data_IF_406472636539
#
_entry.id   IF_406472636539
#
_cell.length_a   1.000
_cell.length_b   1.000
_cell.length_c   1.000
_cell.angle_alpha   90.00
_cell.angle_beta   90.00
_cell.angle_gamma   90.00
#
_symmetry.space_group_name_H-M   'P 1'
#
loop_
_entity.id
_entity.type
_entity.pdbx_description
1 polymer ?
#
# COMPACT_ATOMS: atom_id res chain seq x y z
N UNK A 1 63.55 -3.91 49.25
CA UNK A 1 62.84 -3.84 48.13
C UNK A 1 62.23 -2.86 47.77
N UNK A 2 63.02 -1.38 47.00
CA UNK A 2 62.69 -0.50 47.02
C UNK A 2 61.25 -0.08 45.86
N UNK A 3 60.62 0.83 45.99
CA UNK A 3 59.30 1.20 45.59
C UNK A 3 59.58 1.45 43.54
N UNK A 4 61.03 1.89 43.77
CA UNK A 4 61.60 1.94 41.99
C UNK A 4 62.25 0.87 41.53
N UNK A 5 62.24 -0.58 42.58
CA UNK A 5 62.44 -1.59 41.82
C UNK A 5 60.90 -2.62 41.65
N UNK A 6 60.24 -2.03 42.42
CA UNK A 6 58.32 -2.28 41.90
C UNK A 6 57.94 -1.89 40.97
N UNK A 7 58.14 -0.73 40.85
CA UNK A 7 57.55 0.11 39.62
C UNK A 7 58.15 -0.54 38.09
N UNK A 8 59.86 -0.28 38.29
CA UNK A 8 60.32 -1.27 37.24
C UNK A 8 60.16 -2.37 36.98
N UNK A 9 59.44 -3.18 37.37
CA UNK A 9 58.98 -4.83 37.60
C UNK A 9 57.48 -4.36 36.56
N UNK A 10 56.75 -3.82 37.26
CA UNK A 10 55.15 -3.04 36.56
C UNK A 10 55.63 -2.94 35.08
N UNK A 11 56.33 -1.67 35.33
CA UNK A 11 56.89 -1.85 33.60
C UNK A 11 56.90 -2.59 32.57
N UNK A 12 57.53 -3.41 33.49
CA UNK A 12 58.11 -4.55 32.52
C UNK A 12 57.10 -5.58 32.16
N UNK A 13 56.11 -5.83 33.10
CA UNK A 13 55.08 -6.22 32.80
C UNK A 13 54.18 -5.71 32.39
N UNK A 14 54.01 -4.73 32.06
CA UNK A 14 53.16 -4.15 31.54
C UNK A 14 53.60 -4.17 29.90
N UNK A 15 54.46 -3.68 29.49
CA UNK A 15 55.34 -3.97 28.62
C UNK A 15 55.19 -5.04 28.00
N UNK A 16 54.92 -6.95 28.70
CA UNK A 16 55.16 -8.06 27.96
C UNK A 16 53.49 -8.07 27.76
N UNK A 17 52.65 -7.21 28.80
CA UNK A 17 51.41 -7.72 28.80
C UNK A 17 50.46 -6.95 27.14
N UNK A 18 51.30 -5.74 26.89
CA UNK A 18 50.98 -5.19 25.92
C UNK A 18 51.40 -5.94 24.32
N UNK A 19 52.32 -6.33 24.44
CA UNK A 19 53.50 -6.94 23.66
C UNK A 19 52.27 -8.45 23.00
N UNK A 20 51.82 -9.09 24.19
CA UNK A 20 51.44 -10.29 23.92
C UNK A 20 49.79 -10.02 23.65
N UNK A 21 49.21 -8.73 23.60
CA UNK A 21 47.77 -8.42 23.22
C UNK A 21 47.99 -7.50 22.09
N UNK A 22 49.15 -7.54 21.27
CA UNK A 22 49.19 -6.80 20.04
C UNK A 22 49.67 -8.26 19.39
N UNK A 23 50.67 -9.14 19.66
CA UNK A 23 50.54 -10.58 19.01
C UNK A 23 49.27 -11.03 18.86
N UNK A 24 48.30 -10.66 19.79
CA UNK A 24 47.34 -11.36 20.25
C UNK A 24 46.33 -10.68 18.86
N UNK A 25 45.92 -9.30 18.72
CA UNK A 25 45.62 -8.69 17.68
C UNK A 25 45.88 -9.07 16.61
N UNK A 26 47.23 -9.28 16.20
CA UNK A 26 47.57 -9.36 14.72
C UNK A 26 47.26 -11.07 14.68
N UNK A 27 47.02 -12.01 15.28
CA UNK A 27 46.66 -13.46 15.00
C UNK A 27 45.04 -12.91 14.66
N UNK A 28 44.47 -12.18 15.27
CA UNK A 28 42.99 -12.24 14.97
C UNK A 28 43.17 -11.43 13.91
N UNK A 29 43.61 -10.69 13.63
CA UNK A 29 43.77 -10.00 11.90
C UNK A 29 44.39 -10.73 11.02
N UNK A 30 45.21 -11.67 10.77
CA UNK A 30 45.37 -12.49 9.90
C UNK A 30 44.43 -13.90 9.95
N UNK A 31 43.74 -14.19 11.06
CA UNK A 31 42.65 -15.30 10.94
C UNK A 31 41.55 -14.61 10.02
N UNK A 32 41.01 -13.54 10.48
CA UNK A 32 40.16 -12.64 9.98
C UNK A 32 40.57 -12.90 8.28
N UNK A 33 41.68 -12.22 8.31
CA UNK A 33 42.03 -11.76 6.63
C UNK A 33 42.11 -13.23 5.70
N UNK A 34 42.65 -14.26 6.21
CA UNK A 34 42.52 -15.51 5.53
C UNK A 34 41.30 -15.75 5.64
N UNK A 35 40.18 -16.47 6.45
CA UNK A 35 38.64 -16.62 6.40
C UNK A 35 38.32 -15.60 5.18
N UNK A 36 38.13 -14.42 5.05
CA UNK A 36 38.26 -13.77 3.92
C UNK A 36 38.61 -13.38 2.42
N UNK A 37 40.28 -14.26 2.63
CA UNK A 37 40.48 -14.73 1.62
C UNK A 37 39.84 -16.15 0.65
N UNK A 38 39.69 -16.94 1.81
CA UNK A 38 39.33 -18.47 1.41
C UNK A 38 37.54 -18.10 0.77
N UNK A 39 36.65 -17.16 1.68
CA UNK A 39 35.58 -16.87 0.99
C UNK A 39 35.51 -15.54 -0.13
N UNK A 40 36.68 -15.26 -0.49
CA UNK A 40 36.63 -14.36 -2.22
C UNK A 40 37.38 -15.29 -3.12
N UNK A 41 38.11 -16.31 -2.69
CA UNK A 41 38.12 -17.41 -3.47
C UNK A 41 36.85 -18.46 -3.77
N UNK A 42 35.70 -18.75 -2.72
CA UNK A 42 35.11 -19.81 -2.92
C UNK A 42 34.22 -18.81 -3.92
N UNK A 43 34.25 -17.36 -3.58
CA UNK A 43 33.65 -16.60 -4.55
C UNK A 43 33.69 -16.51 -6.09
N UNK A 44 35.01 -16.52 -6.24
CA UNK A 44 35.54 -16.20 -7.52
C UNK A 44 35.38 -17.77 -8.17
N UNK A 45 35.98 -18.98 -7.82
CA UNK A 45 35.32 -20.22 -8.58
C UNK A 45 34.25 -20.25 -8.57
N UNK A 46 32.90 -19.86 -7.45
CA UNK A 46 31.74 -20.27 -8.00
C UNK A 46 31.68 -19.37 -8.97
N UNK A 47 31.97 -18.25 -9.20
CA UNK A 47 31.48 -17.18 -10.33
C UNK A 47 31.81 -17.93 -11.48
N UNK A 48 33.43 -18.34 -11.76
CA UNK A 48 33.67 -18.86 -12.77
C UNK A 48 32.90 -20.12 -13.66
N UNK A 49 32.46 -20.91 -12.38
CA UNK A 49 31.50 -21.92 -12.44
C UNK A 49 30.01 -21.46 -13.05
N UNK A 50 29.40 -20.81 -12.83
CA UNK A 50 28.34 -19.96 -13.02
C UNK A 50 28.14 -19.83 -14.72
N UNK A 51 29.39 -18.95 -14.64
CA UNK A 51 30.22 -18.46 -16.34
C UNK A 51 30.05 -19.47 -17.34
N UNK A 52 30.71 -21.15 -16.61
CA UNK A 52 31.12 -21.71 -17.44
C UNK A 52 29.52 -22.84 -17.81
N UNK A 53 29.23 -22.58 -16.48
CA UNK A 53 27.45 -23.43 -16.70
C UNK A 53 26.17 -22.50 -17.85
N UNK A 54 26.38 -21.41 -17.60
CA UNK A 54 26.05 -20.09 -18.68
C UNK A 54 26.10 -20.58 -20.29
N UNK A 55 27.70 -20.67 -20.43
CA UNK A 55 28.16 -20.80 -21.66
C UNK A 55 27.86 -22.34 -21.85
N UNK A 56 27.67 -23.24 -21.70
CA UNK A 56 27.08 -24.68 -21.76
C UNK A 56 25.73 -24.47 -22.60
N UNK A 57 24.69 -23.59 -21.70
CA UNK A 57 23.43 -23.50 -21.99
C UNK A 57 23.60 -22.69 -23.19
N UNK A 58 24.40 -21.56 -23.40
CA UNK A 58 24.35 -21.12 -24.46
C UNK A 58 25.04 -21.24 -25.99
N UNK A 59 26.24 -22.52 -25.44
CA UNK A 59 26.59 -22.54 -27.18
C UNK A 59 26.24 -23.78 -27.10
N UNK A 60 26.62 -24.54 -26.08
CA UNK A 60 25.97 -26.29 -26.29
C UNK A 60 24.74 -26.44 -26.94
N UNK A 61 23.71 -26.27 -25.69
CA UNK A 61 22.19 -26.21 -25.89
C UNK A 61 21.65 -25.32 -26.87
N UNK A 62 22.20 -24.29 -27.48
CA UNK A 62 21.74 -23.40 -28.18
C UNK A 62 20.09 -22.28 -27.49
N UNK A 63 20.77 -22.04 -26.09
CA UNK A 63 20.03 -20.84 -25.39
C UNK A 63 20.04 -20.16 -25.39
N UNK A 64 19.39 -19.05 -25.97
CA UNK A 64 18.78 -17.50 -26.42
C UNK A 64 20.06 -16.99 -25.28
N UNK A 65 21.04 -16.04 -25.72
CA UNK A 65 21.16 -15.30 -24.36
C UNK A 65 20.53 -13.65 -23.71
N UNK A 66 19.34 -14.11 -24.82
CA UNK A 66 18.11 -13.34 -23.48
C UNK A 66 17.86 -13.93 -22.32
N UNK A 67 17.93 -15.43 -22.57
CA UNK A 67 17.48 -16.61 -21.80
C UNK A 67 18.45 -16.40 -20.39
N UNK A 68 19.32 -16.57 -20.83
CA UNK A 68 20.65 -17.03 -20.35
C UNK A 68 20.58 -15.39 -19.34
N UNK A 69 20.21 -14.04 -19.81
CA UNK A 69 19.82 -13.17 -18.73
C UNK A 69 19.14 -12.84 -17.19
N UNK A 70 18.34 -14.02 -17.50
CA UNK A 70 17.24 -14.04 -16.42
C UNK A 70 17.53 -15.43 -15.55
N UNK A 71 18.77 -15.75 -15.51
CA UNK A 71 19.34 -16.95 -14.85
C UNK A 71 20.10 -16.41 -13.98
N UNK A 72 20.10 -16.75 -12.31
CA UNK A 72 21.13 -16.24 -11.74
C UNK A 72 21.72 -17.41 -10.55
N UNK A 73 22.83 -17.29 -9.80
CA UNK A 73 23.39 -17.94 -9.21
C UNK A 73 22.18 -18.79 -7.94
N UNK A 74 22.78 -19.97 -7.67
CA UNK A 74 21.48 -20.61 -6.17
C UNK A 74 22.93 -19.98 -5.21
N UNK A 75 21.99 -19.17 -4.17
CA UNK A 75 22.06 -18.92 -3.71
C UNK A 75 23.52 -19.87 -2.17
N UNK A 76 23.05 -20.64 -2.49
CA UNK A 76 23.54 -21.98 -1.59
C UNK A 76 24.57 -23.33 -1.70
N UNK A 77 24.71 -23.32 -3.47
CA UNK A 77 24.96 -24.26 -4.31
C UNK A 77 26.12 -24.08 -5.18
N UNK A 78 27.24 -23.87 -4.90
CA UNK A 78 28.32 -23.81 -5.67
C UNK A 78 28.16 -24.23 -7.87
N UNK A 79 27.74 -23.54 -8.26
CA UNK A 79 27.60 -24.08 -10.38
C UNK A 79 25.83 -24.29 -9.90
N UNK A 80 25.08 -24.11 -9.20
CA UNK A 80 23.75 -24.21 -9.21
C UNK A 80 23.27 -22.89 -10.08
N UNK A 81 22.85 -22.88 -10.87
CA UNK A 81 21.42 -21.83 -11.45
C UNK A 81 20.24 -21.87 -10.98
N UNK A 82 19.81 -20.88 -10.94
CA UNK A 82 18.27 -20.58 -10.55
C UNK A 82 17.59 -19.73 -11.96
N UNK A 83 16.33 -20.11 -12.02
CA UNK A 83 16.12 -19.70 -13.34
C UNK A 83 14.22 -19.32 -13.09
N UNK A 84 13.91 -17.86 -12.64
CA UNK A 84 12.77 -16.93 -12.49
C UNK A 84 11.99 -17.68 -13.62
N UNK A 85 10.86 -18.55 -13.80
CA UNK A 85 10.02 -18.83 -14.15
C UNK A 85 9.08 -18.25 -14.78
N UNK A 86 8.14 -17.13 -13.32
CA UNK A 86 7.35 -16.79 -13.88
C UNK A 86 7.15 -15.39 -13.14
N UNK A 87 6.68 -13.99 -13.92
CA UNK A 87 6.94 -12.80 -13.61
C UNK A 87 6.58 -12.72 -12.16
N UNK A 88 7.42 -11.89 -10.75
CA UNK A 88 6.86 -11.98 -9.98
C UNK A 88 5.56 -11.31 -9.95
N UNK A 89 4.59 -11.26 -8.97
CA UNK A 89 3.08 -10.98 -8.88
C UNK A 89 2.01 -10.84 -9.86
N UNK A 90 1.13 -10.90 -10.02
CA UNK A 90 0.22 -12.25 -9.38
C UNK A 90 0.88 -13.26 -9.72
N UNK A 91 1.15 -13.99 -10.41
CA UNK A 91 1.24 -15.32 -11.47
C UNK A 91 2.21 -16.11 -10.57
N UNK A 92 3.39 -15.46 -9.97
CA UNK A 92 4.29 -16.22 -9.44
C UNK A 92 4.73 -15.43 -8.47
N UNK A 93 5.18 -16.29 -7.27
CA UNK A 93 6.00 -15.50 -6.28
C UNK A 93 7.41 -15.81 -6.60
N UNK A 94 8.20 -14.87 -5.27
CA UNK A 94 9.44 -14.42 -5.98
C UNK A 94 10.62 -15.92 -5.48
N UNK A 95 9.45 -16.71 -5.01
CA UNK A 95 10.07 -18.37 -4.91
C UNK A 95 9.77 -19.16 -5.83
N UNK A 96 8.94 -18.65 -6.89
CA UNK A 96 8.97 -19.65 -8.46
C UNK A 96 9.97 -19.87 -9.50
N UNK A 97 11.32 -20.05 -8.09
CA UNK A 97 12.35 -20.12 -8.99
C UNK A 97 12.79 -21.55 -9.85
N UNK A 98 12.92 -22.11 -10.63
CA UNK A 98 13.93 -23.57 -11.05
C UNK A 98 15.28 -23.23 -10.55
N UNK A 99 15.56 -24.70 -9.79
CA UNK A 99 17.37 -24.79 -9.49
C UNK A 99 17.51 -25.60 -10.76
N UNK A 100 18.62 -25.46 -11.19
CA UNK A 100 18.99 -26.39 -12.09
C UNK A 100 20.75 -26.28 -12.09
N UNK A 101 21.10 -27.64 -11.81
CA UNK A 101 22.55 -28.36 -11.80
C UNK A 101 23.02 -29.41 -12.61
N UNK A 102 24.17 -28.95 -13.35
CA UNK A 102 24.84 -30.02 -13.88
C UNK A 102 24.83 -30.95 -13.82
N UNK A 103 25.36 -32.13 -14.15
CA UNK A 103 25.40 -33.65 -13.14
C UNK A 103 27.28 -33.30 -13.55
N UNK A 104 27.48 -32.85 -14.03
CA UNK A 104 29.11 -32.80 -13.89
C UNK A 104 29.50 -32.34 -12.48
N UNK A 105 28.92 -31.71 -11.46
CA UNK A 105 28.97 -31.02 -10.36
C UNK A 105 29.28 -32.63 -9.12
N UNK A 106 28.69 -33.78 -9.63
CA UNK A 106 28.42 -34.90 -8.64
C UNK A 106 29.42 -35.88 -10.07
N UNK A 107 30.45 -35.67 -10.95
CA UNK A 107 31.79 -36.41 -10.91
C UNK A 107 31.36 -37.18 -12.42
N UNK A 108 30.21 -37.99 -12.86
CA UNK A 108 30.22 -38.40 -14.15
C UNK A 108 30.38 -37.19 -15.45
N UNK A 109 31.28 -37.26 -15.96
CA UNK A 109 32.04 -36.39 -17.48
C UNK A 109 30.53 -36.69 -18.40
N UNK A 110 30.10 -38.31 -18.72
CA UNK A 110 29.51 -39.18 -19.45
C UNK A 110 28.16 -38.72 -19.70
N UNK A 111 27.49 -38.17 -19.19
CA UNK A 111 26.10 -38.00 -18.82
C UNK A 111 25.77 -36.69 -18.37
N UNK A 112 25.72 -35.75 -19.70
CA UNK A 112 25.38 -34.16 -19.49
C UNK A 112 24.14 -33.94 -19.28
N UNK A 113 23.59 -34.82 -18.37
CA UNK A 113 22.04 -34.50 -17.58
C UNK A 113 21.91 -33.52 -16.54
N UNK A 114 20.78 -32.53 -16.46
CA UNK A 114 20.97 -31.47 -15.43
C UNK A 114 19.55 -31.98 -14.46
N UNK A 115 19.99 -31.84 -13.21
CA UNK A 115 18.49 -32.07 -12.07
C UNK A 115 18.54 -30.77 -12.17
N UNK A 116 16.96 -30.95 -12.65
CA UNK A 116 16.18 -29.47 -12.51
C UNK A 116 15.18 -29.94 -11.36
N UNK A 117 14.66 -28.95 -10.43
CA UNK A 117 13.97 -28.48 -9.19
C UNK A 117 13.29 -27.63 -9.02
N UNK A 118 11.99 -27.58 -9.18
CA UNK A 118 11.38 -26.87 -8.65
C UNK A 118 10.32 -26.86 -7.37
N UNK A 119 10.38 -26.10 -6.49
CA UNK A 119 9.57 -26.30 -4.98
C UNK A 119 8.89 -24.83 -4.67
N UNK A 120 7.63 -24.49 -5.59
CA UNK A 120 6.46 -23.53 -5.41
C UNK A 120 5.55 -23.59 -5.05
N UNK A 121 5.23 -23.50 -4.15
CA UNK A 121 3.99 -23.82 -3.19
C UNK A 121 2.87 -23.08 -3.97
N UNK A 122 2.75 -22.43 -4.94
CA UNK A 122 2.03 -21.54 -5.54
C UNK A 122 1.90 -22.05 -7.18
N UNK A 123 2.61 -22.88 -7.69
CA UNK A 123 2.61 -23.49 -8.91
C UNK A 123 1.84 -25.05 -8.81
N UNK A 124 1.25 -25.86 -9.44
CA UNK A 124 0.47 -26.86 -9.52
C UNK A 124 1.09 -27.61 -9.53
N UNK A 125 1.20 -28.55 -8.45
CA UNK A 125 2.07 -29.78 -8.18
C UNK A 125 2.61 -30.60 -9.36
N UNK A 126 1.76 -30.61 -10.53
CA UNK A 126 2.45 -31.02 -11.74
C UNK A 126 3.08 -30.57 -12.38
N UNK A 127 3.87 -29.51 -12.28
CA UNK A 127 5.10 -28.76 -12.54
C UNK A 127 5.85 -28.79 -11.27
N UNK A 128 6.05 -29.06 -10.23
CA UNK A 128 6.92 -29.50 -9.80
C UNK A 128 7.56 -30.74 -10.21
N UNK A 129 8.80 -30.16 -10.53
CA UNK A 129 9.61 -31.33 -11.29
C UNK A 129 10.87 -31.63 -10.55
N UNK A 130 11.17 -32.70 -10.24
CA UNK A 130 12.86 -32.60 -9.19
C UNK A 130 13.27 -34.09 -9.98
N UNK A 131 14.19 -34.20 -10.63
CA UNK A 131 14.59 -35.10 -11.84
C UNK A 131 15.94 -34.78 -12.86
N UNK A 132 16.19 -35.61 -13.17
CA UNK A 132 17.66 -35.83 -14.18
C UNK A 132 16.55 -35.67 -15.28
N UNK A 133 16.84 -34.40 -16.38
CA UNK A 133 16.73 -34.16 -17.18
C UNK A 133 17.76 -33.99 -18.59
N UNK A 134 17.85 -34.93 -20.34
CA UNK A 134 18.86 -34.59 -21.17
C UNK A 134 18.57 -33.59 -20.97
N UNK A 135 19.88 -33.08 -21.99
CA UNK A 135 20.01 -31.80 -22.25
C UNK A 135 18.89 -31.02 -23.64
N UNK A 136 18.60 -31.54 -24.46
CA UNK A 136 17.70 -31.45 -25.34
C UNK A 136 16.40 -31.38 -24.98
N UNK A 137 15.89 -32.26 -24.14
CA UNK A 137 14.40 -32.01 -23.34
C UNK A 137 14.46 -30.89 -22.40
N UNK A 138 15.22 -30.49 -21.79
CA UNK A 138 15.97 -29.57 -20.70
C UNK A 138 15.28 -28.16 -21.75
N UNK A 139 16.15 -27.95 -23.41
CA UNK A 139 16.26 -27.11 -23.69
C UNK A 139 15.26 -26.56 -24.13
N UNK A 140 14.35 -27.75 -24.49
CA UNK A 140 12.54 -27.52 -25.08
C UNK A 140 12.15 -27.02 -24.02
N UNK A 141 11.84 -27.42 -22.83
CA UNK A 141 11.14 -27.04 -21.76
C UNK A 141 11.35 -25.66 -21.13
N UNK A 142 12.76 -25.60 -21.47
CA UNK A 142 12.95 -24.04 -20.77
C UNK A 142 12.75 -22.70 -21.79
N UNK A 143 12.97 -23.01 -22.81
CA UNK A 143 12.45 -22.21 -23.98
C UNK A 143 10.89 -22.30 -23.57
N UNK A 144 9.98 -23.58 -23.87
CA UNK A 144 8.44 -23.49 -23.80
C UNK A 144 7.84 -22.43 -22.75
N UNK A 145 8.47 -22.88 -21.37
CA UNK A 145 8.34 -21.85 -20.27
C UNK A 145 8.41 -20.92 -20.52
N UNK A 146 9.34 -20.55 -20.67
CA UNK A 146 9.79 -18.84 -20.96
C UNK A 146 8.65 -18.13 -21.95
N UNK A 147 8.55 -18.87 -23.19
CA UNK A 147 7.65 -17.88 -24.17
C UNK A 147 5.91 -18.21 -23.12
N UNK A 148 5.70 -19.37 -22.31
CA UNK A 148 4.37 -18.87 -21.34
C UNK A 148 4.42 -17.89 -21.18
N UNK A 149 5.64 -17.77 -20.11
CA UNK A 149 6.06 -17.02 -18.99
C UNK A 149 6.17 -15.03 -19.82
N UNK A 150 6.71 -15.02 -21.11
CA UNK A 150 6.13 -14.58 -21.70
C UNK A 150 4.53 -13.29 -22.38
N UNK A 151 4.43 -14.70 -22.91
CA UNK A 151 3.00 -14.24 -23.11
C UNK A 151 2.48 -13.87 -21.60
N UNK A 152 2.61 -14.24 -20.42
CA UNK A 152 1.79 -13.83 -19.63
C UNK A 152 1.75 -12.50 -18.91
N UNK A 153 3.19 -12.36 -19.20
CA UNK A 153 3.62 -11.12 -18.91
C UNK A 153 3.04 -9.93 -19.56
N UNK A 154 3.34 -10.19 -20.83
CA UNK A 154 2.64 -9.24 -22.10
C UNK A 154 1.18 -8.79 -21.67
N UNK A 155 0.94 -10.09 -21.26
CA UNK A 155 -1.01 -10.32 -20.68
C UNK A 155 -1.33 -9.49 -19.33
N UNK A 156 -0.25 -9.22 -18.85
CA UNK A 156 -0.18 -8.82 -17.59
C UNK A 156 0.04 -7.01 -18.06
N UNK A 157 0.73 -6.63 -18.24
CA UNK A 157 0.93 -5.29 -19.01
C UNK A 157 -0.54 -4.84 -19.48
N UNK A 158 -0.73 -5.49 -20.23
CA UNK A 158 -2.14 -5.16 -21.12
C UNK A 158 -3.32 -5.08 -19.73
N UNK A 159 -3.06 -5.94 -19.05
CA UNK A 159 -4.23 -6.09 -17.63
C UNK A 159 -3.87 -4.79 -17.11
N UNK A 160 -2.79 -4.31 -16.78
CA UNK A 160 -2.32 -2.96 -15.64
C UNK A 160 -2.75 -1.80 -16.32
N UNK A 161 -2.20 -1.92 -17.52
CA UNK A 161 -2.76 -0.62 -18.06
C UNK A 161 -4.65 -0.33 -18.44
N UNK A 162 -5.35 -1.43 -18.70
CA UNK A 162 -6.28 -1.55 -18.85
C UNK A 162 -6.99 -1.13 -17.36
N UNK A 163 -6.65 -1.64 -16.11
CA UNK A 163 -7.17 -1.55 -14.62
C UNK A 163 -6.75 0.43 -14.58
N UNK A 164 -5.25 0.52 -15.13
CA UNK A 164 -5.42 2.31 -14.80
C UNK A 164 -6.43 2.77 -15.68
N UNK A 165 -6.73 2.25 -16.85
CA UNK A 165 -7.51 3.68 -17.77
C UNK A 165 -9.19 2.93 -16.95
N UNK A 166 -9.30 2.05 -16.57
CA UNK A 166 -10.37 1.91 -16.10
C UNK A 166 -10.89 2.75 -14.53
N UNK A 167 -9.92 2.51 -13.85
CA UNK A 167 -9.71 3.37 -13.10
C UNK A 167 -9.75 4.99 -12.71
N UNK A 168 -9.18 5.12 -13.89
CA UNK A 168 -9.14 6.78 -14.22
C UNK A 168 -10.82 7.03 -14.87
N UNK A 169 -11.21 6.31 -15.69
CA UNK A 169 -12.57 6.69 -15.96
C UNK A 169 -13.68 6.87 -14.51
N UNK A 170 -13.82 5.35 -14.28
CA UNK A 170 -14.34 5.03 -13.21
C UNK A 170 -14.55 6.38 -12.41
N UNK A 171 -13.17 7.15 -11.68
CA UNK A 171 -12.95 8.46 -11.35
C UNK A 171 -13.98 9.45 -11.45
N UNK A 172 -13.47 9.42 -12.98
CA UNK A 172 -14.98 10.46 -13.69
C UNK A 172 -15.95 10.35 -13.65
N UNK A 173 -16.24 8.81 -13.98
CA UNK A 173 -17.74 8.54 -13.34
C UNK A 173 -18.12 8.98 -12.26
N UNK A 174 -17.45 8.95 -10.86
CA UNK A 174 -17.85 8.83 -9.51
C UNK A 174 -17.57 10.51 -9.57
N UNK A 175 -17.16 11.29 -9.92
CA UNK A 175 -17.15 12.94 -10.22
C UNK A 175 -17.96 13.29 -10.71
N UNK A 176 -18.56 12.53 -11.59
CA UNK A 176 -20.28 12.77 -12.22
C UNK A 176 -21.40 12.82 -11.99
N UNK A 177 -21.36 11.43 -11.29
CA UNK A 177 -22.49 10.84 -9.69
C UNK A 177 -22.51 12.06 -9.07
N UNK A 178 -21.32 12.07 -8.40
CA UNK A 178 -21.15 13.06 -7.35
C UNK A 178 -21.55 14.37 -7.59
N UNK A 179 -21.44 15.26 -8.77
CA UNK A 179 -21.59 16.30 -8.84
C UNK A 179 -23.43 16.25 -9.15
N UNK A 180 -24.18 15.11 -9.53
CA UNK A 180 -25.63 15.26 -10.21
C UNK A 180 -26.01 15.04 -8.38
N UNK A 181 -25.55 14.06 -7.43
CA UNK A 181 -26.24 13.78 -5.98
C UNK A 181 -26.31 15.28 -5.00
N UNK A 182 -24.81 15.82 -5.21
CA UNK A 182 -24.78 16.80 -4.17
C UNK A 182 -24.13 18.24 -5.25
N UNK A 183 -25.21 18.80 -6.27
CA UNK A 183 -24.96 20.15 -6.62
C UNK A 183 -24.73 20.76 -6.10
N UNK A 184 -23.13 21.73 -5.81
CA UNK A 184 -23.08 22.46 -4.76
C UNK A 184 -23.27 24.04 -6.01
N UNK A 185 -23.75 24.92 -5.13
CA UNK A 185 -23.96 25.97 -6.02
C UNK A 185 -22.57 27.03 -6.05
N UNK A 186 -22.29 27.10 -7.35
CA UNK A 186 -20.83 27.78 -7.31
C UNK A 186 -20.64 29.32 -6.84
N UNK A 187 -21.36 29.75 -6.67
CA UNK A 187 -21.59 31.32 -6.43
C UNK A 187 -22.64 31.64 -5.01
N UNK A 188 -22.94 30.62 -4.40
CA UNK A 188 -23.67 31.01 -2.92
C UNK A 188 -23.19 30.34 -2.02
N UNK A 189 -22.84 31.08 -1.17
CA UNK A 189 -21.81 30.52 -0.02
C UNK A 189 -23.22 30.11 1.19
N UNK A 190 -23.31 28.97 1.43
CA UNK A 190 -24.37 28.18 2.24
C UNK A 190 -23.62 29.14 3.80
N UNK A 191 -24.80 29.66 4.30
CA UNK A 191 -24.49 29.92 5.77
C UNK A 191 -25.15 28.88 6.70
N UNK A 192 -24.75 28.36 7.80
CA UNK A 192 -24.94 27.61 8.53
C UNK A 192 -24.55 28.00 10.12
N UNK A 193 -25.14 27.45 11.61
CA UNK A 193 -25.15 28.50 12.15
C UNK A 193 -24.93 26.87 13.71
N UNK A 194 -23.74 27.16 14.50
CA UNK A 194 -23.69 26.16 15.34
C UNK A 194 -23.81 26.65 16.45
N UNK A 195 -24.79 26.10 17.35
CA UNK A 195 -25.18 26.63 19.00
C UNK A 195 -24.09 25.59 20.04
N UNK A 196 -23.80 26.78 20.78
CA UNK A 196 -23.10 25.65 21.76
C UNK A 196 -23.81 26.41 23.12
N UNK A 197 -24.34 25.73 23.65
CA UNK A 197 -25.03 26.36 25.06
C UNK A 197 -24.84 24.82 26.42
N UNK A 198 -25.30 26.07 27.40
CA UNK A 198 -25.83 24.91 28.85
C UNK A 198 -26.56 24.23 28.70
N UNK A 199 -26.44 23.26 28.81
CA UNK A 199 -28.17 22.05 29.39
C UNK A 199 -28.16 21.99 30.33
N UNK A 200 -27.22 22.18 31.60
CA UNK A 200 -27.62 22.03 33.35
C UNK A 200 -25.71 22.31 33.74
N UNK A 201 -26.29 22.52 34.81
CA UNK A 201 -25.47 22.43 35.63
C UNK A 201 -25.10 20.92 36.53
N UNK A 202 -24.11 20.19 37.28
CA UNK A 202 -23.85 19.19 38.45
C UNK A 202 -22.33 19.57 39.10
N UNK A 203 -23.06 19.72 40.42
CA UNK A 203 -21.44 19.87 41.45
C UNK A 203 -20.84 18.53 41.53
N UNK A 204 -19.65 19.02 41.58
CA UNK A 204 -18.48 17.98 41.61
C UNK A 204 -18.39 17.15 43.41
N UNK A 205 -17.35 16.62 43.35
CA UNK A 205 -17.60 16.06 44.95
C UNK A 205 -16.98 16.87 45.76
N UNK A 206 -16.12 18.02 45.03
CA UNK A 206 -15.37 19.12 45.39
C UNK A 206 -16.09 20.14 45.88
N UNK A 207 -17.64 20.33 45.34
CA UNK A 207 -18.59 21.09 45.96
C UNK A 207 -18.25 21.99 44.57
N UNK A 208 -17.43 22.07 43.67
CA UNK A 208 -17.67 22.89 42.35
C UNK A 208 -18.54 22.48 41.52
N UNK A 209 -19.17 23.60 41.20
CA UNK A 209 -20.56 23.39 40.05
C UNK A 209 -19.55 23.49 38.67
N UNK A 210 -19.97 22.55 37.94
CA UNK A 210 -19.51 21.90 36.40
C UNK A 210 -20.30 22.16 35.60
N UNK A 211 -20.86 23.07 34.28
CA UNK A 211 -21.76 23.24 33.57
C UNK A 211 -21.29 22.33 32.63
N UNK A 212 -22.55 22.02 32.70
CA UNK A 212 -22.92 20.79 31.60
C UNK A 212 -22.77 21.24 29.87
N UNK A 213 -22.47 21.28 29.24
CA UNK A 213 -22.43 22.14 27.48
C UNK A 213 -23.07 20.83 26.81
N UNK A 214 -24.11 21.34 25.57
CA UNK A 214 -23.91 20.84 24.54
C UNK A 214 -24.16 21.60 22.99
N UNK A 215 -24.17 21.33 22.02
CA UNK A 215 -23.53 21.55 20.70
C UNK A 215 -25.04 20.79 19.76
N UNK A 216 -25.26 22.00 18.88
CA UNK A 216 -26.42 21.36 17.80
C UNK A 216 -26.19 22.02 16.08
N UNK A 217 -26.79 22.14 15.56
CA UNK A 217 -26.99 23.17 14.18
C UNK A 217 -28.01 23.21 14.04
N UNK A 218 -28.40 24.94 13.63
CA UNK A 218 -29.50 25.29 13.29
C UNK A 218 -29.41 26.53 11.99
N UNK A 219 -30.36 26.49 11.38
CA UNK A 219 -30.59 27.59 10.07
C UNK A 219 -30.21 28.73 10.76
N UNK A 220 -30.56 29.29 12.02
CA UNK A 220 -30.60 30.65 12.45
C UNK A 220 -29.73 30.73 13.55
N UNK A 221 -29.60 32.02 13.69
CA UNK A 221 -28.37 32.69 15.09
C UNK A 221 -29.66 33.22 15.92
N UNK A 222 -30.86 33.03 15.60
CA UNK A 222 -32.12 33.60 16.36
C UNK A 222 -32.89 32.41 16.86
N UNK A 223 -34.15 32.12 18.13
CA UNK A 223 -34.81 31.44 18.18
C UNK A 223 -36.42 31.96 17.72
N UNK A 224 -36.85 31.17 17.09
CA UNK A 224 -38.30 32.04 16.75
C UNK A 224 -39.09 32.88 17.40
N UNK A 225 -40.43 33.39 17.36
CA UNK A 225 -40.93 34.93 17.97
C UNK A 225 -41.36 33.56 19.28
N UNK A 226 -41.50 32.87 19.75
CA UNK A 226 -41.80 32.10 20.83
C UNK A 226 -40.92 31.79 21.51
N UNK A 227 -39.74 32.06 21.29
CA UNK A 227 -38.29 31.71 21.90
C UNK A 227 -37.80 30.32 21.88
N UNK A 228 -38.37 29.46 20.90
CA UNK A 228 -37.57 28.13 20.45
C UNK A 228 -36.37 28.31 19.44
N UNK A 229 -35.61 27.30 20.13
CA UNK A 229 -34.65 26.68 18.96
C UNK A 229 -35.15 25.74 18.12
N UNK A 230 -34.59 25.84 16.86
CA UNK A 230 -35.01 24.70 16.23
C UNK A 230 -33.27 24.19 15.87
N UNK A 231 -33.09 22.88 16.71
CA UNK A 231 -32.11 22.37 15.76
C UNK A 231 -32.50 21.21 14.69
N UNK A 232 -31.45 21.16 13.82
CA UNK A 232 -31.61 20.48 12.71
C UNK A 232 -30.65 19.11 12.89
N UNK A 233 -31.32 17.83 12.79
CA UNK A 233 -30.49 16.68 12.03
C UNK A 233 -29.04 16.06 11.98
N UNK A 234 -28.45 15.56 12.56
CA UNK A 234 -26.95 15.62 12.42
C UNK A 234 -26.93 13.79 12.13
N UNK A 235 -25.70 13.38 11.64
CA UNK A 235 -25.26 12.05 11.35
C UNK A 235 -25.41 11.12 12.86
N UNK A 236 -24.98 11.85 14.00
CA UNK A 236 -25.02 11.48 14.62
C UNK A 236 -26.17 11.73 16.45
N UNK A 237 -27.79 12.55 15.30
CA UNK A 237 -28.87 12.40 16.36
C UNK A 237 -29.71 12.91 15.17
N UNK A 238 -30.33 12.15 14.34
CA UNK A 238 -31.41 12.16 13.24
C UNK A 238 -32.81 12.56 13.97
N UNK A 239 -32.93 13.02 15.08
CA UNK A 239 -34.07 13.52 15.49
C UNK A 239 -33.93 15.20 14.89
N UNK A 240 -35.25 15.97 14.70
CA UNK A 240 -35.18 17.50 15.13
C UNK A 240 -35.38 18.06 16.00
N UNK A 241 -34.91 18.82 17.20
CA UNK A 241 -35.01 19.04 18.53
C UNK A 241 -35.41 20.72 18.08
N UNK A 242 -36.43 20.62 19.17
CA UNK A 242 -36.82 21.98 19.39
C UNK A 242 -36.88 22.24 21.04
N UNK A 243 -35.54 23.48 21.18
CA UNK A 243 -35.46 24.05 22.48
C UNK A 243 -35.78 24.83 22.92
N UNK A 244 -36.48 25.11 24.19
CA UNK A 244 -36.27 26.60 24.85
C UNK A 244 -35.57 26.97 25.50
N UNK A 245 -34.29 28.12 24.76
CA UNK A 245 -33.46 28.17 25.79
C UNK A 245 -33.53 29.66 26.03
N UNK A 246 -33.58 29.97 27.53
CA UNK A 246 -33.69 30.69 28.65
C UNK A 246 -32.12 31.37 28.25
N UNK A 247 -32.22 32.63 27.99
CA UNK A 247 -30.62 33.05 27.72
C UNK A 247 -29.83 33.47 28.99
N UNK A 248 -30.20 33.97 30.39
CA UNK A 248 -30.02 33.43 31.46
C UNK A 248 -28.86 32.20 32.02
N UNK A 249 -29.66 31.14 31.63
CA UNK A 249 -29.48 29.72 31.98
C UNK A 249 -28.75 29.21 31.24
N UNK A 250 -29.03 29.19 29.74
CA UNK A 250 -28.23 28.47 29.13
C UNK A 250 -26.87 29.14 28.09
N UNK A 251 -27.17 30.63 28.14
CA UNK A 251 -26.27 31.34 27.69
C UNK A 251 -25.47 30.96 26.12
N UNK A 252 -26.56 30.71 25.26
CA UNK A 252 -26.06 30.52 24.10
C UNK A 252 -25.45 31.21 23.05
N UNK A 253 -24.55 30.21 22.38
CA UNK A 253 -23.44 30.93 21.92
C UNK A 253 -23.26 30.14 20.22
N UNK A 254 -23.93 31.74 19.32
CA UNK A 254 -24.18 30.89 17.75
C UNK A 254 -22.53 31.35 17.30
N UNK A 255 -22.21 30.08 16.23
CA UNK A 255 -20.75 30.36 16.07
C UNK A 255 -21.33 30.21 13.97
N UNK A 256 -20.99 31.06 13.41
CA UNK A 256 -21.82 31.09 12.70
C UNK A 256 -20.48 30.57 11.52
N UNK A 257 -20.73 29.63 10.35
CA UNK A 257 -20.39 29.01 9.57
C UNK A 257 -20.83 29.21 7.99
N UNK A 258 -19.66 29.87 7.70
CA UNK A 258 -19.71 30.63 5.68
C UNK A 258 -18.86 29.50 4.87
N UNK A 259 -20.28 28.13 4.08
CA UNK A 259 -19.22 27.50 3.28
C UNK A 259 -19.17 27.77 1.73
N UNK A 260 -18.37 27.63 1.21
CA UNK A 260 -17.85 27.91 -0.21
C UNK A 260 -17.83 26.61 -1.18
N UNK A 261 -17.75 25.59 -0.34
CA UNK A 261 -17.74 24.48 -1.25
C UNK A 261 -18.09 23.57 -0.32
N UNK A 262 -18.36 21.77 -0.83
CA UNK A 262 -18.82 21.02 -0.13
C UNK A 262 -17.48 20.34 0.79
N UNK A 263 -16.49 20.39 0.41
CA UNK A 263 -15.07 20.02 1.76
C UNK A 263 -15.34 20.77 3.05
N UNK A 264 -15.99 21.98 2.91
CA UNK A 264 -15.63 22.83 3.94
C UNK A 264 -16.95 21.96 4.91
N UNK A 265 -18.25 21.19 4.51
CA UNK A 265 -19.07 20.96 5.51
C UNK A 265 -18.52 20.22 5.99
N UNK A 266 -18.78 20.04 8.00
CA UNK A 266 -18.56 19.05 8.69
C UNK A 266 -18.74 18.09 8.56
N UNK A 267 -18.37 16.98 8.53
CA UNK A 267 -18.96 15.74 8.48
C UNK A 267 -20.05 14.52 9.32
N UNK A 268 -20.52 15.72 10.45
CA UNK A 268 -21.65 15.09 11.20
C UNK A 268 -22.91 15.64 9.99
N UNK A 269 -22.56 16.65 9.42
CA UNK A 269 -23.59 17.01 8.30
C UNK A 269 -24.00 16.45 7.15
N UNK A 270 -23.06 15.46 7.22
CA UNK A 270 -23.60 14.47 5.74
C UNK A 270 -23.57 13.28 6.33
N UNK A 271 -24.12 12.82 4.70
CA UNK A 271 -24.99 11.01 5.12
C UNK A 271 -23.71 10.13 3.92
N UNK A 272 -23.80 9.18 4.22
CA UNK A 272 -23.05 8.09 3.37
C UNK A 272 -24.47 7.74 2.74
N UNK A 273 -24.34 8.01 1.39
CA UNK A 273 -25.58 7.92 -0.57
C UNK A 273 -24.17 6.95 -1.21
N UNK A 274 -25.01 5.34 -1.20
CA UNK A 274 -24.35 4.34 -1.66
C UNK A 274 -24.88 4.37 -3.51
N UNK A 275 -24.13 4.66 -4.54
CA UNK A 275 -24.65 4.51 -5.97
C UNK A 275 -24.05 3.32 -6.70
N UNK A 276 -24.80 2.65 -7.46
CA UNK A 276 -23.84 1.81 -8.51
C UNK A 276 -23.38 2.81 -9.94
N UNK A 277 -22.70 1.90 -9.97
CA UNK A 277 -22.04 2.92 -11.32
C UNK A 277 -21.86 1.78 -12.55
N UNK A 278 -22.24 2.20 -13.09
CA UNK A 278 -22.50 0.73 -14.53
C UNK A 278 -20.80 0.84 -15.43
N UNK A 279 -20.81 -0.62 -16.02
CA UNK A 279 -19.48 -0.59 -17.20
C UNK A 279 -18.21 -0.86 -16.66
N UNK A 280 -18.41 -1.51 -14.96
CA UNK A 280 -17.05 -1.73 -14.51
C UNK A 280 -17.30 -3.19 -13.77
N UNK A 281 -16.17 -3.95 -13.62
CA UNK A 281 -16.30 -5.35 -13.25
C UNK A 281 -14.79 -5.34 -12.00
N UNK A 282 -14.78 -5.82 -11.25
CA UNK A 282 -13.77 -6.50 -10.27
C UNK A 282 -13.48 -7.83 -10.42
N UNK A 283 -12.41 -8.19 -10.81
CA UNK A 283 -11.77 -9.53 -11.17
C UNK A 283 -10.72 -9.72 -10.46
N UNK A 284 -10.44 -10.77 -9.67
CA UNK A 284 -9.91 -10.95 -8.51
C UNK A 284 -8.88 -12.00 -8.92
N UNK A 285 -7.07 -11.91 -9.03
CA UNK A 285 -6.42 -12.48 -9.10
C UNK A 285 -5.69 -12.55 -8.31
N UNK A 286 -5.37 -13.51 -7.87
CA UNK A 286 -4.41 -13.88 -6.22
C UNK A 286 -5.12 -13.36 -5.28
N UNK A 287 -3.98 -12.13 -4.97
CA UNK A 287 -4.34 -11.74 -3.93
C UNK A 287 -4.60 -9.77 -4.36
N UNK A 288 -4.61 -9.91 -5.49
CA UNK A 288 -4.73 -8.55 -6.05
C UNK A 288 -6.51 -8.79 -6.15
N UNK A 289 -6.83 -7.28 -6.67
CA UNK A 289 -8.23 -6.63 -7.66
C UNK A 289 -7.97 -5.97 -8.42
N UNK A 290 -8.19 -6.40 -9.57
CA UNK A 290 -8.34 -5.74 -10.91
C UNK A 290 -9.12 -4.96 -11.34
N UNK A 291 -10.08 -3.86 -11.68
CA UNK A 291 -10.76 -3.24 -12.31
C UNK A 291 -10.79 -3.33 -13.52
N UNK A 292 -11.72 -3.67 -14.78
CA UNK A 292 -12.05 -3.81 -15.94
C UNK A 292 -13.02 -3.52 -16.32
N UNK A 293 -13.49 -2.99 -17.47
CA UNK A 293 -14.20 -2.78 -18.08
C UNK A 293 -14.98 -3.73 -18.61
N UNK A 294 -16.33 -3.92 -18.33
CA UNK A 294 -17.49 -4.95 -18.44
C UNK A 294 -18.75 -3.62 -18.46
N UNK A 295 -18.83 -3.71 -19.74
CA UNK A 295 -20.61 -2.98 -19.95
C UNK A 295 -22.02 -3.39 -19.25
N UNK A 296 -21.65 -4.85 -18.80
CA UNK A 296 -22.56 -5.98 -18.07
C UNK A 296 -22.98 -5.31 -16.85
N UNK A 297 -21.41 -5.15 -16.40
CA UNK A 297 -20.93 -4.79 -15.27
C UNK A 297 -21.19 -3.79 -14.53
N UNK A 298 -21.27 -3.84 -13.13
CA UNK A 298 -21.21 -2.64 -12.22
C UNK A 298 -20.61 -2.58 -10.82
N UNK A 299 -19.64 -1.53 -10.29
CA UNK A 299 -19.29 -1.58 -8.94
C UNK A 299 -20.24 -0.10 -7.97
N UNK A 300 -20.38 -0.51 -6.96
CA UNK A 300 -21.01 0.03 -5.74
C UNK A 300 -19.32 1.48 -5.66
N UNK A 301 -20.18 2.30 -5.27
CA UNK A 301 -19.40 3.33 -5.08
C UNK A 301 -20.17 4.46 -3.38
N UNK A 302 -19.19 4.61 -2.76
CA UNK A 302 -20.02 5.65 -1.46
C UNK A 302 -19.80 7.26 -1.90
N UNK A 303 -20.47 7.66 -1.35
CA UNK A 303 -20.40 9.76 -1.34
C UNK A 303 -21.07 9.97 -0.73
N UNK A 304 -20.09 10.92 0.18
CA UNK A 304 -20.38 11.63 1.28
C UNK A 304 -21.23 12.85 0.49
N UNK A 305 -22.62 13.02 0.82
CA UNK A 305 -23.63 13.73 0.45
C UNK A 305 -24.28 14.71 1.70
N UNK A 306 -24.52 15.89 1.25
CA UNK A 306 -24.82 17.15 2.95
C UNK A 306 -26.29 16.52 3.20
N UNK A 307 -26.47 16.57 4.52
CA UNK A 307 -27.92 15.82 4.55
C UNK A 307 -29.19 16.87 3.98
N UNK A 308 -30.64 15.77 4.18
CA UNK A 308 -31.64 16.19 3.06
C UNK A 308 -31.64 18.00 3.63
N UNK A 309 -31.42 18.57 4.83
CA UNK A 309 -31.99 19.66 5.44
C UNK A 309 -31.06 20.76 4.61
N UNK A 310 -29.49 20.37 4.68
CA UNK A 310 -28.55 21.16 4.33
C UNK A 310 -28.57 21.40 3.02
N UNK A 311 -29.38 19.94 1.82
CA UNK A 311 -29.56 19.88 0.50
C UNK A 311 -30.89 20.82 0.11
N UNK A 312 -31.44 21.09 0.85
CA UNK A 312 -32.58 21.76 0.84
C UNK A 312 -32.91 23.31 1.21
N UNK A 313 -31.76 23.88 1.78
CA UNK A 313 -30.79 25.27 1.77
C UNK A 313 -30.35 25.10 0.70
N UNK A 314 -29.20 24.54 0.02
CA UNK A 314 -28.76 24.65 -1.27
C UNK A 314 -29.52 25.23 -2.36
N UNK A 315 -30.57 24.21 -2.39
CA UNK A 315 -31.91 24.65 -3.57
C UNK A 315 -32.70 26.09 -3.75
N UNK A 316 -32.94 26.18 -2.18
CA UNK A 316 -33.82 27.63 -1.80
C UNK A 316 -32.49 29.33 -2.36
N UNK A 317 -31.38 29.04 -2.39
CA UNK A 317 -29.95 30.19 -2.50
C UNK A 317 -30.68 30.33 -4.20
N UNK A 318 -30.56 29.03 -4.78
CA UNK A 318 -30.83 29.64 -5.87
C UNK A 318 -32.02 30.26 -7.18
N UNK A 319 -33.28 29.91 -6.39
CA UNK A 319 -35.00 30.38 -6.38
C UNK A 319 -34.66 32.33 -6.40
N UNK A 320 -33.75 32.48 -5.37
CA UNK A 320 -33.60 33.89 -4.61
C UNK A 320 -33.07 35.04 -5.58
N UNK A 321 -32.75 34.04 -6.57
CA UNK A 321 -31.05 34.84 -7.64
C UNK A 321 -32.24 35.48 -9.09
N UNK A 322 -33.10 34.75 -8.87
CA UNK A 322 -33.63 35.02 -10.26
C UNK A 322 -34.74 36.13 -10.41
N UNK A 323 -35.33 36.56 -8.97
CA UNK A 323 -36.33 37.67 -9.22
C UNK A 323 -36.09 38.85 -9.11
N UNK A 324 -34.60 39.34 -9.43
CA UNK A 324 -33.78 40.65 -9.34
C UNK A 324 -33.68 41.67 -10.95
N UNK A 325 -34.05 40.66 -11.80
CA UNK A 325 -34.31 41.14 -13.52
C UNK A 325 -35.12 41.90 -13.97
N UNK A 326 -36.00 42.70 -13.13
CA UNK A 326 -36.79 43.17 -13.97
C UNK A 326 -36.54 44.14 -14.68
N UNK A 327 -37.22 44.44 -16.08
CA UNK A 327 -36.76 45.26 -17.16
C UNK A 327 -36.77 46.72 -16.39
N UNK A 328 -35.99 47.47 -16.79
CA UNK A 328 -35.89 49.02 -16.65
C UNK A 328 -36.82 49.60 -17.87
N UNK A 329 -37.87 50.25 -17.73
CA UNK A 329 -38.33 50.75 -18.82
C UNK A 329 -37.82 51.94 -19.11
#
# INVERSE_FOLDING_TARGET
MHTEEREALAQRARAVYEEEEERQRQARQAAQAAEEAERRQAERQAQERFGQALTVLEERLGLPAELCAWMHRHPGQPGGLCLQLYPPEPFGCAHCTWTLHPAAAAGDLAAQNWYVSCACERVPFSCNRAGWIEPERLRDLLLFRLEVSRRMHARWQELETEDQAARAELAERQAEVLARVCPWPKETPLTLYRVHYVRGAVLTEGGDCCWLTETGWSRSDQPDAEGYLRLEPTAGCPERRLLKLDPQLHRPMFEKLVLSSREQLPLELTETQEEQISGFQWQHYGDRDLLVRDPAGSVLSFFQVPLPWVRALLTQSEIGSENHHGPQS
#
